data_IF_490589880776
#
_entry.id   IF_490589880776
#
_cell.length_a   1.000
_cell.length_b   1.000
_cell.length_c   1.000
_cell.angle_alpha   90.00
_cell.angle_beta   90.00
_cell.angle_gamma   90.00
#
_symmetry.space_group_name_H-M   'P 1'
#
loop_
_entity.id
_entity.type
_entity.pdbx_description
1 polymer ?
#
# COMPACT_ATOMS: atom_id res chain seq x y z
N UNK A 1 -14.98 -32.34 -13.83
CA UNK A 1 -13.92 -31.81 -14.00
C UNK A 1 -14.47 -30.11 -13.48
N UNK A 2 -14.14 -29.47 -12.27
CA UNK A 2 -14.53 -27.76 -12.39
C UNK A 2 -13.69 -27.63 -13.30
N UNK A 3 -13.91 -26.35 -14.48
CA UNK A 3 -13.55 -26.04 -15.56
C UNK A 3 -12.04 -25.32 -15.28
N UNK A 4 -10.55 -25.38 -15.58
CA UNK A 4 -9.89 -24.39 -15.80
C UNK A 4 -10.06 -23.16 -16.54
N UNK A 5 -10.89 -22.60 -15.65
CA UNK A 5 -11.16 -20.79 -16.10
C UNK A 5 -9.67 -20.46 -16.63
N UNK A 6 -10.13 -19.87 -18.09
CA UNK A 6 -9.24 -18.89 -18.46
C UNK A 6 -8.94 -17.82 -17.33
N UNK A 7 -7.36 -17.53 -16.85
CA UNK A 7 -7.48 -16.42 -16.19
C UNK A 7 -6.44 -15.16 -17.17
N UNK A 8 -7.17 -13.90 -17.43
CA UNK A 8 -6.76 -12.91 -18.42
C UNK A 8 -6.30 -11.65 -17.49
N UNK A 9 -5.07 -11.63 -17.26
CA UNK A 9 -4.97 -10.40 -15.90
C UNK A 9 -4.81 -8.94 -17.28
N UNK A 10 -5.07 -7.90 -17.47
CA UNK A 10 -4.97 -6.48 -17.92
C UNK A 10 -4.76 -5.87 -16.68
N UNK A 11 -4.03 -4.12 -17.28
CA UNK A 11 -3.68 -3.16 -16.84
C UNK A 11 -2.97 -3.01 -15.56
N UNK A 12 -2.15 -4.09 -15.16
CA UNK A 12 -1.22 -4.19 -14.34
C UNK A 12 -0.33 -3.05 -14.09
N UNK A 13 0.09 -2.38 -14.93
CA UNK A 13 1.20 -1.14 -14.56
C UNK A 13 1.55 -1.02 -13.21
N UNK A 14 0.59 -0.59 -12.93
CA UNK A 14 0.76 0.09 -11.28
C UNK A 14 1.18 -0.49 -10.47
N UNK A 15 0.57 -2.24 -10.33
CA UNK A 15 1.04 -3.81 -9.82
C UNK A 15 2.74 -3.85 -10.11
N UNK A 16 2.81 -3.65 -11.21
CA UNK A 16 4.45 -4.13 -11.96
C UNK A 16 5.27 -3.24 -11.46
N UNK A 17 4.71 -2.18 -11.45
CA UNK A 17 5.67 -0.55 -10.69
C UNK A 17 6.19 -0.96 -9.99
N UNK A 18 4.97 -1.42 -8.52
CA UNK A 18 5.44 -1.47 -7.03
C UNK A 18 6.35 -2.71 -6.88
N UNK A 19 6.02 -3.38 -7.73
CA UNK A 19 7.09 -4.95 -7.77
C UNK A 19 8.23 -4.45 -7.60
N UNK A 20 8.28 -3.96 -8.98
CA UNK A 20 10.03 -3.76 -9.48
C UNK A 20 10.39 -2.06 -8.39
N UNK A 21 9.74 -1.58 -7.81
CA UNK A 21 10.55 -0.61 -6.56
C UNK A 21 10.83 -1.60 -5.12
N UNK A 22 10.11 -2.62 -4.57
CA UNK A 22 10.41 -3.19 -4.05
C UNK A 22 11.77 -4.37 -4.14
N UNK A 23 11.45 -5.05 -5.22
CA UNK A 23 12.56 -5.71 -6.28
C UNK A 23 13.75 -5.19 -6.46
N UNK A 24 13.65 -4.01 -7.16
CA UNK A 24 15.16 -3.20 -6.43
C UNK A 24 16.03 -2.90 -5.14
N UNK A 25 14.68 -2.58 -4.34
CA UNK A 25 14.93 -2.48 -2.32
C UNK A 25 15.03 -3.34 -1.96
N UNK A 26 15.08 -4.49 -2.47
CA UNK A 26 15.87 -5.78 -1.85
C UNK A 26 17.66 -5.79 -1.94
N UNK A 27 18.39 -4.79 -2.95
CA UNK A 27 19.83 -4.30 -2.77
C UNK A 27 20.24 -4.34 -1.59
N UNK A 28 18.93 -3.64 -0.64
CA UNK A 28 19.53 -3.41 0.97
C UNK A 28 19.20 -4.59 1.94
N UNK A 29 20.04 -4.92 2.52
CA UNK A 29 20.19 -6.36 3.02
C UNK A 29 18.81 -6.07 4.54
N UNK A 30 18.75 -4.99 5.09
CA UNK A 30 17.17 -4.55 5.86
C UNK A 30 16.11 -5.11 5.65
N UNK A 31 16.01 -4.72 4.18
CA UNK A 31 14.50 -4.50 3.74
C UNK A 31 14.66 -6.04 3.09
N UNK A 32 15.63 -6.71 2.50
CA UNK A 32 16.00 -7.85 1.96
C UNK A 32 15.28 -8.64 3.11
N UNK A 33 16.07 -8.66 4.13
CA UNK A 33 15.53 -9.54 5.29
C UNK A 33 13.82 -9.36 5.90
N UNK A 34 13.98 -8.70 5.64
CA UNK A 34 12.27 -8.17 5.92
C UNK A 34 11.56 -9.29 5.01
N UNK A 35 11.63 -8.76 3.33
CA UNK A 35 10.97 -9.71 2.50
C UNK A 35 11.08 -11.10 2.30
N UNK A 36 12.14 -11.40 3.63
CA UNK A 36 12.50 -13.07 3.65
C UNK A 36 11.61 -13.97 4.81
N UNK A 37 11.31 -13.19 5.74
CA UNK A 37 11.35 -13.89 6.90
C UNK A 37 8.99 -13.15 6.77
N UNK A 38 9.05 -12.55 5.65
CA UNK A 38 7.60 -11.91 5.88
C UNK A 38 6.35 -13.07 5.18
N UNK A 39 5.25 -13.05 6.09
CA UNK A 39 4.31 -14.32 5.95
C UNK A 39 3.42 -13.78 4.61
N UNK A 40 3.51 -12.50 4.44
CA UNK A 40 1.98 -12.28 3.35
C UNK A 40 2.30 -12.70 1.83
N UNK A 41 0.70 -12.38 1.22
CA UNK A 41 1.21 -13.14 -0.49
C UNK A 41 2.20 -12.23 -1.49
N UNK A 42 2.06 -10.52 -0.70
CA UNK A 42 2.77 -9.74 -2.18
C UNK A 42 4.08 -9.46 -1.41
N UNK A 43 4.50 -10.20 -0.31
CA UNK A 43 6.14 -9.93 -0.01
C UNK A 43 6.45 -11.55 -0.39
N UNK A 44 6.09 -12.68 0.14
CA UNK A 44 6.42 -13.79 -0.66
C UNK A 44 6.34 -13.77 -2.40
N UNK A 45 5.34 -12.80 -3.15
CA UNK A 45 5.65 -12.95 -4.07
C UNK A 45 7.23 -12.07 -4.47
N UNK A 46 7.26 -10.93 -3.93
CA UNK A 46 8.69 -9.82 -4.50
C UNK A 46 9.45 -11.13 -3.81
N UNK A 47 10.12 -11.79 -2.97
CA UNK A 47 10.64 -13.17 -2.60
C UNK A 47 10.97 -13.75 -4.00
N UNK A 48 9.80 -14.26 -4.25
CA UNK A 48 9.76 -15.01 -5.42
C UNK A 48 10.29 -14.70 -6.88
N UNK A 49 9.82 -12.94 -6.79
CA UNK A 49 10.24 -12.22 -8.22
C UNK A 49 11.86 -12.27 -8.61
N UNK A 50 12.24 -11.79 -7.34
CA UNK A 50 13.54 -11.60 -7.26
C UNK A 50 14.76 -12.47 -7.67
N UNK A 51 14.51 -13.81 -7.04
CA UNK A 51 14.93 -15.11 -7.38
C UNK A 51 14.65 -15.73 -8.34
N UNK A 52 13.39 -15.46 -8.81
CA UNK A 52 12.76 -16.42 -10.20
C UNK A 52 13.34 -15.67 -11.61
N UNK A 53 12.77 -14.28 -11.55
CA UNK A 53 12.81 -13.16 -12.51
C UNK A 53 11.22 -13.18 -13.36
N UNK A 54 11.31 -12.93 -14.29
CA UNK A 54 9.70 -13.27 -15.40
C UNK A 54 9.39 -14.60 -15.86
N UNK A 55 9.04 -15.37 -15.08
CA UNK A 55 8.51 -16.64 -15.44
C UNK A 55 7.11 -16.89 -15.37
N UNK A 56 6.78 -18.41 -16.11
CA UNK A 56 5.09 -18.99 -15.89
C UNK A 56 4.63 -18.33 -14.72
N UNK A 57 5.65 -19.36 -13.64
CA UNK A 57 5.17 -19.44 -11.98
C UNK A 57 4.82 -18.13 -11.34
N UNK A 58 5.75 -17.48 -11.89
CA UNK A 58 5.60 -15.08 -11.61
C UNK A 58 4.21 -15.24 -11.73
N UNK A 59 3.98 -15.39 -13.28
CA UNK A 59 2.74 -14.85 -13.97
C UNK A 59 1.51 -15.39 -13.53
N UNK A 60 1.69 -16.77 -12.51
CA UNK A 60 0.24 -17.24 -11.98
C UNK A 60 -0.13 -16.55 -10.68
N UNK A 61 1.06 -17.16 -9.61
CA UNK A 61 1.41 -16.02 -8.72
C UNK A 61 0.87 -13.96 -8.38
N UNK A 62 1.01 -13.76 -9.55
CA UNK A 62 0.43 -12.33 -9.73
C UNK A 62 -1.03 -12.04 -10.02
N UNK A 63 -1.68 -12.87 -10.69
CA UNK A 63 -2.78 -13.50 -11.24
C UNK A 63 -3.47 -13.86 -10.18
N UNK A 64 -2.67 -14.65 -8.67
CA UNK A 64 -3.99 -15.08 -7.81
C UNK A 64 -3.72 -13.77 -7.31
N UNK A 65 -2.35 -12.79 -6.57
CA UNK A 65 -3.07 -12.03 -5.73
C UNK A 65 -3.78 -11.01 -6.30
N UNK A 66 -4.16 -10.50 -7.42
CA UNK A 66 -4.95 -9.82 -7.87
C UNK A 66 -6.44 -10.31 -8.19
N UNK A 67 -6.07 -11.72 -8.39
CA UNK A 67 -7.53 -12.06 -8.28
C UNK A 67 -8.43 -11.58 -6.69
N UNK A 68 -7.52 -11.99 -5.50
CA UNK A 68 -8.05 -11.61 -4.75
C UNK A 68 -9.06 -9.95 -4.14
N UNK A 69 -8.38 -9.22 -4.91
CA UNK A 69 -9.03 -7.98 -5.12
C UNK A 69 -10.45 -8.20 -5.88
N UNK A 70 -11.75 -8.18 -5.47
CA UNK A 70 -12.68 -8.25 -5.37
C UNK A 70 -13.26 -7.28 -6.90
N UNK A 71 -12.74 -6.57 -6.22
CA UNK A 71 -13.42 -4.84 -7.27
C UNK A 71 -12.14 -4.93 -8.54
N UNK A 72 -11.64 -6.06 -8.58
CA UNK A 72 -10.61 -6.14 -10.19
C UNK A 72 -11.29 -7.45 -11.09
N UNK A 73 -12.35 -7.99 -10.33
CA UNK A 73 -13.02 -8.93 -11.10
C UNK A 73 -13.99 -8.70 -12.31
N UNK A 74 -14.17 -8.97 -13.23
CA UNK A 74 -14.93 -9.10 -14.02
C UNK A 74 -15.34 -10.56 -14.79
N UNK A 75 -16.23 -11.48 -13.97
CA UNK A 75 -16.30 -12.60 -14.39
C UNK A 75 -17.63 -12.37 -15.65
N UNK A 76 -17.47 -13.50 -16.32
CA UNK A 76 -18.41 -13.96 -17.75
C UNK A 76 -18.01 -15.64 -17.20
N UNK A 77 -19.10 -16.22 -18.15
CA UNK A 77 -19.41 -17.66 -17.90
C UNK A 77 -17.79 -18.70 -18.01
N UNK A 78 -16.86 -18.24 -18.79
CA UNK A 78 -15.70 -19.00 -19.28
C UNK A 78 -14.56 -18.38 -19.15
N UNK A 79 -14.56 -17.12 -18.55
CA UNK A 79 -13.01 -16.46 -18.55
C UNK A 79 -13.53 -15.65 -17.40
N UNK A 80 -12.08 -15.92 -16.30
CA UNK A 80 -12.69 -14.94 -15.30
C UNK A 80 -11.11 -13.34 -15.62
N UNK A 81 -11.39 -12.77 -15.88
CA UNK A 81 -11.22 -11.49 -16.42
C UNK A 81 -10.29 -10.61 -14.89
N UNK A 82 -9.24 -10.48 -14.68
CA UNK A 82 -8.82 -9.65 -14.03
C UNK A 82 -8.21 -8.32 -14.32
N UNK A 83 -9.31 -6.93 -14.00
CA UNK A 83 -8.68 -5.57 -14.37
C UNK A 83 -7.92 -4.49 -13.42
N UNK A 84 -6.69 -4.76 -13.41
CA UNK A 84 -5.99 -4.09 -12.45
C UNK A 84 -5.64 -2.76 -12.34
N UNK A 85 -6.68 -2.02 -13.29
CA UNK A 85 -6.85 -0.55 -13.15
C UNK A 85 -7.47 0.35 -11.61
N UNK A 86 -6.07 0.56 -11.50
CA UNK A 86 -6.60 0.86 -9.78
C UNK A 86 -5.58 2.52 -9.69
N UNK A 87 -5.68 3.71 -9.07
CA UNK A 87 -4.90 4.36 -8.64
C UNK A 87 -3.65 3.77 -7.45
N UNK A 88 -2.72 4.07 -7.30
CA UNK A 88 -1.55 3.32 -6.69
C UNK A 88 -1.90 3.31 -4.73
N UNK A 89 -2.63 4.52 -4.40
CA UNK A 89 -3.14 4.11 -3.33
C UNK A 89 -4.34 3.47 -2.96
N UNK A 90 -5.07 2.88 -4.02
CA UNK A 90 -6.03 1.50 -3.33
C UNK A 90 -5.15 0.68 -3.93
N UNK A 91 -4.12 0.63 -4.71
CA UNK A 91 -3.82 -0.66 -5.30
C UNK A 91 -2.71 -1.04 -4.01
N UNK A 92 -2.39 0.05 -3.26
CA UNK A 92 -1.14 -0.57 -2.15
C UNK A 92 -2.25 -0.87 -1.00
N UNK A 93 -3.17 -0.32 -0.84
CA UNK A 93 -4.27 -0.82 0.50
C UNK A 93 -4.69 -2.24 -0.17
N UNK A 94 -4.78 -2.69 -0.93
CA UNK A 94 -5.60 -3.74 -1.53
C UNK A 94 -4.43 -4.90 -1.72
N UNK A 95 -3.13 -4.43 -1.75
CA UNK A 95 -2.11 -5.90 -2.29
C UNK A 95 -1.49 -5.69 -0.82
N UNK A 96 -1.10 -4.75 0.58
CA UNK A 96 -0.16 -4.61 1.63
C UNK A 96 -1.12 -4.72 2.78
N UNK A 97 -2.40 -5.64 2.81
CA UNK A 97 -3.55 -5.08 4.25
C UNK A 97 -3.42 -5.35 5.27
N UNK A 98 -2.01 -6.04 5.33
CA UNK A 98 -1.09 -6.32 6.55
C UNK A 98 0.24 -5.72 7.17
N UNK A 99 0.47 -4.98 5.73
CA UNK A 99 2.16 -4.34 5.59
C UNK A 99 1.45 -3.15 5.40
N UNK A 100 1.13 -2.52 6.78
CA UNK A 100 1.24 -0.68 6.45
C UNK A 100 2.72 0.09 6.07
N UNK A 101 2.65 0.74 5.67
CA UNK A 101 3.91 1.79 5.77
C UNK A 101 4.11 2.47 6.83
N UNK A 102 3.01 2.68 7.43
CA UNK A 102 3.12 3.58 8.47
C UNK A 102 1.45 3.78 9.49
N UNK A 103 1.77 3.50 11.04
CA UNK A 103 0.84 3.51 11.80
C UNK A 103 1.14 5.26 12.92
N UNK A 104 -0.68 5.38 12.82
CA UNK A 104 -0.56 6.88 14.01
C UNK A 104 -1.30 6.18 14.78
N UNK A 105 -0.64 6.68 16.44
CA UNK A 105 -1.73 6.35 17.12
C UNK A 105 -1.73 7.92 18.07
N UNK A 106 -3.14 7.68 17.97
CA UNK A 106 -3.54 9.26 18.68
C UNK A 106 -4.42 8.95 20.39
N UNK A 107 -3.68 9.37 21.21
CA UNK A 107 -4.26 9.17 22.15
C UNK A 107 -4.83 10.49 23.13
N UNK A 108 -5.99 10.53 23.39
CA UNK A 108 -6.96 11.73 24.05
C UNK A 108 -6.15 11.92 25.23
N UNK A 109 -5.67 13.05 25.31
CA UNK A 109 -5.23 12.76 26.96
C UNK A 109 -6.09 13.00 28.29
N UNK A 110 -7.64 13.64 27.89
CA UNK A 110 -8.29 13.93 29.37
C UNK A 110 -8.64 12.01 29.66
N UNK A 111 -9.09 11.44 28.64
CA UNK A 111 -9.55 9.97 28.84
C UNK A 111 -8.91 9.06 28.55
N UNK A 112 -7.63 9.12 27.75
CA UNK A 112 -6.99 8.27 27.61
C UNK A 112 -7.32 7.09 26.56
N UNK A 113 -8.47 7.50 25.86
CA UNK A 113 -9.04 6.70 24.75
C UNK A 113 -7.75 6.63 23.70
N UNK A 114 -7.02 5.63 23.27
CA UNK A 114 -6.32 5.25 22.43
C UNK A 114 -7.09 4.71 20.84
N UNK A 115 -6.77 5.64 19.66
CA UNK A 115 -7.19 5.55 18.33
C UNK A 115 -5.83 5.16 17.26
N UNK A 116 -5.81 4.31 16.77
CA UNK A 116 -4.77 3.28 15.56
C UNK A 116 -5.38 3.46 14.40
N UNK A 117 -4.70 3.96 13.54
CA UNK A 117 -4.97 4.19 12.41
C UNK A 117 -3.57 3.78 12.04
N UNK A 118 -3.66 3.00 10.79
CA UNK A 118 -2.82 1.96 9.58
C UNK A 118 -2.82 2.49 8.43
N UNK A 119 -1.81 3.10 8.00
CA UNK A 119 -2.12 3.18 6.62
C UNK A 119 -0.69 3.12 5.53
N UNK A 120 -1.16 1.99 4.52
CA UNK A 120 -0.39 2.03 3.20
C UNK A 120 0.14 3.38 2.49
N UNK A 121 -0.16 4.66 2.32
CA UNK A 121 0.23 5.77 1.95
C UNK A 121 -0.07 6.91 2.96
N UNK A 122 1.56 7.06 2.79
CA UNK A 122 1.80 8.92 3.40
C UNK A 122 1.19 9.31 2.68
N UNK A 123 0.08 10.62 3.32
CA UNK A 123 -0.11 11.61 1.79
C UNK A 123 0.66 12.57 1.70
N UNK A 124 0.98 13.39 1.12
CA UNK A 124 1.61 15.08 0.87
C UNK A 124 0.71 15.95 1.10
N UNK A 125 1.23 16.93 1.67
CA UNK A 125 0.42 17.96 1.25
C UNK A 125 0.46 18.96 0.17
N UNK A 126 -0.24 18.85 -0.97
CA UNK A 126 -0.14 19.53 -2.13
C UNK A 126 -0.70 20.79 -2.43
N UNK A 127 -0.70 21.90 -1.32
CA UNK A 127 -0.81 22.96 -1.37
C UNK A 127 0.47 23.38 -1.28
N UNK A 128 1.32 22.79 0.05
CA UNK A 128 2.62 23.51 -0.17
C UNK A 128 3.38 23.14 -1.20
N UNK A 129 3.23 21.87 -1.70
CA UNK A 129 4.19 21.94 -3.19
C UNK A 129 3.86 22.50 -4.04
N UNK A 130 2.82 23.16 -4.27
CA UNK A 130 2.26 23.92 -5.93
C UNK A 130 2.73 25.50 -5.12
N UNK A 131 3.03 25.67 -3.81
CA UNK A 131 3.10 26.96 -3.64
C UNK A 131 4.76 27.44 -3.52
N UNK A 132 5.40 26.19 -3.03
CA UNK A 132 6.62 26.33 -2.29
C UNK A 132 7.77 25.10 -3.88
N UNK A 133 7.43 24.43 -3.92
CA UNK A 133 8.02 23.35 -4.81
C UNK A 133 8.50 22.31 -4.19
N UNK A 134 9.72 21.40 -4.36
CA UNK A 134 10.31 20.76 -3.66
C UNK A 134 11.14 21.38 -2.38
N UNK A 135 11.32 22.53 -2.71
CA UNK A 135 12.28 23.38 -1.52
C UNK A 135 11.71 23.37 0.22
N UNK A 136 10.18 22.70 -0.13
CA UNK A 136 9.45 22.59 1.10
C UNK A 136 8.96 20.82 1.54
N UNK A 137 9.22 19.79 0.88
CA UNK A 137 9.00 18.44 0.70
C UNK A 137 8.57 17.94 1.86
N UNK A 138 9.74 18.39 3.18
CA UNK A 138 9.73 18.08 4.70
C UNK A 138 8.17 18.53 5.41
N UNK A 139 8.12 19.77 5.08
CA UNK A 139 6.86 20.97 5.57
C UNK A 139 5.74 20.06 5.14
N UNK A 140 5.57 19.62 3.71
CA UNK A 140 4.62 19.13 2.66
C UNK A 140 4.71 17.88 3.24
N UNK A 141 5.23 17.24 3.73
CA UNK A 141 4.95 15.73 4.21
C UNK A 141 4.53 15.65 5.62
N UNK A 142 5.21 16.54 6.47
CA UNK A 142 4.25 16.68 7.84
C UNK A 142 2.94 17.33 7.81
N UNK A 143 3.05 17.89 7.23
CA UNK A 143 1.62 18.73 7.06
C UNK A 143 0.29 18.09 6.39
N UNK A 144 0.98 17.08 5.52
CA UNK A 144 0.19 15.94 4.76
C UNK A 144 -0.43 14.56 5.98
N UNK A 145 0.38 14.41 6.91
CA UNK A 145 0.01 13.77 8.08
C UNK A 145 -1.33 13.99 8.86
N UNK A 146 -1.77 15.27 8.63
CA UNK A 146 -2.34 16.38 10.14
C UNK A 146 -4.01 15.87 9.94
N UNK A 147 -4.57 14.48 10.08
CA UNK A 147 -5.66 14.51 10.34
C UNK A 147 -5.75 15.09 12.07
N UNK A 148 -5.83 16.38 12.33
CA UNK A 148 -5.91 16.71 13.16
C UNK A 148 -7.30 15.61 14.05
N UNK A 149 -7.24 14.76 15.11
CA UNK A 149 -8.12 13.81 15.06
C UNK A 149 -8.57 13.93 16.96
N UNK A 150 -9.92 14.25 16.88
CA UNK A 150 -10.66 15.20 17.88
C UNK A 150 -10.91 14.09 18.68
N UNK A 151 -10.76 13.52 20.23
CA UNK A 151 -11.89 12.79 20.80
C UNK A 151 -13.01 12.96 20.61
N UNK A 152 -13.59 12.00 20.52
CA UNK A 152 -15.56 11.64 20.12
C UNK A 152 -15.83 12.24 21.12
N UNK A 153 -15.70 12.17 22.56
CA UNK A 153 -16.36 12.42 23.68
C UNK A 153 -15.82 13.78 24.57
N UNK A 154 -14.77 14.09 24.37
CA UNK A 154 -14.10 15.79 24.68
C UNK A 154 -14.23 16.78 23.41
N UNK A 155 -14.23 16.36 22.47
CA UNK A 155 -13.98 17.22 21.41
C UNK A 155 -12.46 17.85 21.09
N UNK A 156 -11.66 17.34 22.04
CA UNK A 156 -10.26 17.63 22.13
C UNK A 156 -9.27 17.51 21.06
N UNK A 157 -8.00 18.35 20.49
CA UNK A 157 -7.14 17.24 20.08
C UNK A 157 -6.44 16.52 20.85
N UNK A 158 -6.54 15.05 20.02
CA UNK A 158 -5.85 14.20 20.34
C UNK A 158 -4.43 14.25 20.46
N UNK A 159 -3.40 13.98 21.30
CA UNK A 159 -1.73 13.56 20.74
C UNK A 159 -1.29 12.45 20.02
N UNK A 160 -0.78 12.72 18.75
CA UNK A 160 -0.14 11.96 18.04
C UNK A 160 1.17 11.20 18.42
N UNK A 161 1.50 10.13 17.93
CA UNK A 161 2.84 9.56 17.55
C UNK A 161 2.12 8.60 16.31
N UNK A 162 4.01 8.60 15.91
CA UNK A 162 3.77 7.97 14.28
C UNK A 162 4.79 6.87 14.37
N UNK A 163 4.85 6.16 14.35
CA UNK A 163 5.42 4.87 13.71
C UNK A 163 5.79 4.32 12.34
N UNK A 164 6.85 4.30 11.42
CA UNK A 164 7.27 4.31 10.13
C UNK A 164 7.76 2.90 10.16
N UNK A 165 7.08 2.13 8.94
CA UNK A 165 7.28 0.64 8.51
C UNK A 165 8.77 0.37 7.58
N UNK A 166 8.93 -0.72 7.25
CA UNK A 166 10.36 -0.92 6.74
C UNK A 166 10.25 -0.36 4.84
N UNK A 167 8.88 -0.09 5.05
CA UNK A 167 8.44 0.30 3.14
C UNK A 167 7.70 1.66 3.54
N UNK A 168 7.66 2.31 2.67
CA UNK A 168 7.03 4.04 2.89
C UNK A 168 6.86 3.89 1.62
N UNK A 169 5.22 4.25 1.35
CA UNK A 169 4.44 4.71 0.14
C UNK A 169 4.52 5.90 0.26
N UNK A 170 5.15 7.37 -0.68
CA UNK A 170 4.34 8.67 -0.09
C UNK A 170 3.75 9.02 -1.33
N UNK A 171 2.58 9.56 -1.88
CA UNK A 171 1.91 9.72 -2.96
C UNK A 171 1.03 11.39 -2.09
N UNK A 172 0.74 11.98 -3.06
CA UNK A 172 -0.15 13.19 -2.79
C UNK A 172 -1.70 12.74 -2.96
N UNK A 173 -1.98 12.84 -1.92
CA UNK A 173 -3.50 12.25 -1.69
C UNK A 173 -4.27 13.17 -2.46
N UNK A 174 -5.05 12.32 -3.43
CA UNK A 174 -6.43 12.73 -3.72
C UNK A 174 -7.35 12.93 -2.45
N UNK A 175 -7.01 14.47 -1.86
CA UNK A 175 -8.13 14.71 -1.40
C UNK A 175 -9.30 14.68 -1.60
N UNK A 176 -10.52 13.20 -2.13
CA UNK A 176 -11.54 12.79 -1.96
C UNK A 176 -12.49 13.53 -1.05
#
# INVERSE_FOLDING_TARGET
>A
KVGSSNIIVKNTCGFDSIVQILAAACIYDKFKETVDIATTDTFKFIKSFVQLGPTKKIYKTRAEILKNVTYFLQDTLDIVTIDALSNIVNLCEYIFPENYSYIEICTCQTCHNIKIVKKCILPVNEEILNKYGYAKIVDAIEEGKVLKFRCSKYNEECFMSVSYSVQLFIESSITT
#
